data_IF_144368520040
#
_entry.id   IF_144368520040
#
_cell.length_a   1.000
_cell.length_b   1.000
_cell.length_c   1.000
_cell.angle_alpha   90.00
_cell.angle_beta   90.00
_cell.angle_gamma   90.00
#
_symmetry.space_group_name_H-M   'P 1'
#
loop_
_entity.id
_entity.type
_entity.pdbx_description
1 polymer ?
#
# COMPACT_ATOMS: atom_id res chain seq x y z
N UNK A 1 -10.12 -8.52 66.58
CA UNK A 1 -10.84 -9.58 65.30
C UNK A 1 -11.01 -8.90 63.86
N UNK A 2 -9.61 -8.76 62.75
CA UNK A 2 -10.08 -9.76 61.71
C UNK A 2 -10.52 -9.35 60.33
N UNK A 3 -9.44 -8.65 59.58
CA UNK A 3 -9.77 -8.64 58.22
C UNK A 3 -8.12 -8.31 57.59
N UNK A 4 -7.32 -9.25 58.00
CA UNK A 4 -6.48 -10.05 56.46
C UNK A 4 -6.20 -8.98 55.27
N UNK A 5 -4.69 -8.81 55.23
CA UNK A 5 -4.21 -7.89 54.67
C UNK A 5 -4.35 -9.71 53.79
N UNK A 6 -4.25 -8.92 52.42
CA UNK A 6 -4.58 -9.83 51.00
C UNK A 6 -3.25 -9.07 50.31
N UNK A 7 -2.45 -9.70 50.40
CA UNK A 7 -1.14 -9.51 49.35
C UNK A 7 -1.34 -10.51 48.56
N UNK A 8 -1.71 -9.79 47.38
CA UNK A 8 -1.78 -10.45 46.26
C UNK A 8 -0.53 -10.31 45.52
N UNK A 9 0.21 -11.10 45.77
CA UNK A 9 1.19 -11.32 44.61
C UNK A 9 1.05 -11.27 42.99
N UNK A 10 1.50 -10.84 42.03
CA UNK A 10 1.32 -10.91 41.07
C UNK A 10 1.54 -12.57 40.14
N UNK A 11 0.41 -13.29 40.25
CA UNK A 11 0.99 -14.57 39.86
C UNK A 11 1.65 -14.01 38.90
N UNK A 12 2.68 -14.38 38.91
CA UNK A 12 3.79 -14.88 37.28
C UNK A 12 3.07 -15.46 36.19
N UNK A 13 3.03 -15.22 35.00
CA UNK A 13 2.63 -15.86 33.91
C UNK A 13 3.61 -16.87 33.46
N UNK A 14 3.78 -18.14 34.28
CA UNK A 14 4.73 -18.92 33.52
C UNK A 14 4.75 -19.14 32.50
N UNK A 15 5.30 -18.62 31.00
CA UNK A 15 5.25 -19.23 30.31
C UNK A 15 6.06 -20.64 30.49
N UNK A 16 6.16 -21.60 29.47
CA UNK A 16 6.68 -22.50 29.24
C UNK A 16 7.53 -21.85 28.17
N UNK A 17 9.08 -22.09 28.55
CA UNK A 17 10.37 -21.96 27.71
C UNK A 17 9.80 -22.13 25.88
N UNK A 18 9.98 -21.44 25.03
CA UNK A 18 9.78 -22.17 23.57
C UNK A 18 10.94 -23.14 23.21
N UNK A 19 9.78 -24.25 22.69
CA UNK A 19 10.27 -25.37 22.34
C UNK A 19 11.35 -25.13 20.84
N UNK A 20 11.91 -24.32 21.21
CA UNK A 20 13.65 -24.18 19.96
C UNK A 20 13.78 -25.65 19.75
N UNK A 21 13.62 -26.78 19.25
CA UNK A 21 13.94 -27.77 18.76
C UNK A 21 15.08 -27.29 17.57
N UNK A 22 16.20 -26.77 18.51
CA UNK A 22 17.21 -26.93 17.44
C UNK A 22 17.92 -28.21 17.40
N UNK A 23 17.26 -28.45 15.70
CA UNK A 23 17.79 -29.93 15.28
C UNK A 23 19.26 -29.30 15.38
N UNK A 24 20.06 -30.24 15.82
CA UNK A 24 21.47 -29.77 16.04
C UNK A 24 21.68 -30.39 13.89
N UNK A 25 22.12 -29.77 13.34
CA UNK A 25 22.17 -30.45 12.37
C UNK A 25 23.24 -30.99 11.80
N UNK A 26 23.07 -32.71 12.12
CA UNK A 26 24.22 -33.48 11.71
C UNK A 26 25.24 -33.17 11.49
N UNK A 27 26.57 -32.60 11.41
CA UNK A 27 27.88 -32.28 10.19
C UNK A 27 27.75 -33.34 9.09
N UNK A 28 27.36 -32.90 8.17
CA UNK A 28 27.25 -33.46 6.87
C UNK A 28 28.62 -34.93 7.03
N UNK A 29 28.01 -35.82 6.32
CA UNK A 29 28.92 -37.45 6.87
C UNK A 29 30.00 -36.81 5.97
N UNK A 30 31.30 -36.84 6.41
CA UNK A 30 32.61 -36.52 5.23
C UNK A 30 32.30 -37.06 4.55
N UNK A 31 31.83 -36.93 3.71
CA UNK A 31 32.32 -37.45 2.06
C UNK A 31 33.68 -36.98 1.52
N UNK A 32 34.06 -37.63 0.58
CA UNK A 32 35.42 -37.19 -0.11
C UNK A 32 35.61 -36.28 -0.74
N UNK A 33 36.08 -35.19 -0.70
CA UNK A 33 35.92 -33.53 -1.67
C UNK A 33 35.51 -34.16 -2.93
N UNK A 34 35.36 -34.94 -3.53
CA UNK A 34 35.19 -35.58 -4.53
C UNK A 34 33.49 -35.60 -5.00
N UNK A 35 33.14 -35.46 -4.08
CA UNK A 35 31.31 -35.79 -4.00
C UNK A 35 30.22 -34.83 -3.24
N UNK A 36 30.61 -33.23 -3.27
CA UNK A 36 29.94 -32.67 -3.26
C UNK A 36 29.01 -31.97 -4.41
N UNK A 37 28.21 -32.70 -4.15
CA UNK A 37 27.16 -31.88 -5.47
C UNK A 37 27.12 -30.66 -5.52
N UNK A 38 27.80 -29.67 -6.48
CA UNK A 38 27.69 -28.66 -6.47
C UNK A 38 26.91 -28.27 -7.24
N UNK A 39 25.84 -27.42 -6.08
CA UNK A 39 24.73 -26.73 -6.50
C UNK A 39 25.36 -25.67 -7.42
N UNK A 40 24.70 -26.03 -8.46
CA UNK A 40 25.02 -25.56 -10.10
C UNK A 40 24.61 -23.34 -9.61
N UNK A 41 26.16 -22.64 -9.82
CA UNK A 41 25.03 -21.05 -9.89
C UNK A 41 23.89 -20.86 -9.98
N UNK A 42 23.74 -21.31 -11.11
CA UNK A 42 21.62 -21.35 -12.02
C UNK A 42 20.95 -21.65 -10.68
N UNK A 43 21.00 -22.95 -10.23
CA UNK A 43 19.81 -23.05 -9.01
C UNK A 43 20.28 -22.16 -7.60
N UNK A 44 21.75 -21.79 -7.36
CA UNK A 44 21.75 -21.20 -6.03
C UNK A 44 20.74 -19.92 -6.58
N UNK A 45 21.05 -19.04 -7.48
CA UNK A 45 20.38 -17.95 -7.95
C UNK A 45 19.02 -17.85 -8.15
N UNK A 46 18.57 -19.02 -8.55
CA UNK A 46 17.22 -19.64 -8.51
C UNK A 46 16.39 -19.68 -7.23
N UNK A 47 17.26 -20.26 -6.21
CA UNK A 47 16.44 -20.65 -4.47
C UNK A 47 16.95 -18.36 -4.31
N UNK A 48 17.75 -17.97 -4.56
CA UNK A 48 18.04 -16.71 -3.96
C UNK A 48 16.73 -15.50 -4.45
N UNK A 49 16.72 -15.65 -5.88
CA UNK A 49 15.37 -14.64 -6.33
C UNK A 49 13.97 -15.25 -5.65
N UNK A 50 13.78 -16.36 -5.11
CA UNK A 50 12.63 -16.78 -4.89
C UNK A 50 12.35 -16.29 -3.52
N UNK A 51 13.71 -16.54 -2.77
CA UNK A 51 13.97 -16.23 -1.47
C UNK A 51 13.74 -14.88 -1.00
N UNK A 52 14.59 -13.72 -1.73
CA UNK A 52 13.79 -12.42 -1.81
C UNK A 52 13.51 -11.67 -2.76
N UNK A 53 12.54 -12.44 -3.30
CA UNK A 53 11.40 -11.67 -4.02
C UNK A 53 11.88 -10.93 -5.21
N UNK A 54 12.66 -11.27 -5.46
CA UNK A 54 13.67 -10.06 -6.37
C UNK A 54 13.68 -10.86 -8.09
N UNK A 55 13.37 -10.16 -8.74
CA UNK A 55 13.30 -10.74 -10.55
C UNK A 55 14.18 -11.55 -10.52
N UNK A 56 14.47 -12.35 -11.48
CA UNK A 56 15.90 -13.35 -11.92
C UNK A 56 16.45 -12.49 -13.17
N UNK A 57 17.58 -11.86 -13.54
CA UNK A 57 18.45 -11.57 -14.27
C UNK A 57 19.21 -10.30 -13.88
N UNK A 58 19.97 -9.17 -14.51
CA UNK A 58 20.62 -8.50 -14.61
C UNK A 58 20.62 -7.18 -15.08
N UNK A 59 19.23 -7.05 -15.60
CA UNK A 59 18.69 -5.72 -16.27
C UNK A 59 18.82 -4.50 -14.97
N UNK A 60 18.78 -3.53 -15.53
CA UNK A 60 18.74 -2.26 -14.72
C UNK A 60 17.29 -2.08 -13.34
N UNK A 61 16.54 -2.59 -14.01
CA UNK A 61 15.35 -2.98 -13.15
C UNK A 61 15.53 -3.99 -11.81
N UNK A 62 16.53 -5.16 -12.30
CA UNK A 62 16.42 -5.83 -11.39
C UNK A 62 17.97 -5.99 -10.06
N UNK A 63 18.42 -4.56 -10.99
CA UNK A 63 19.68 -4.39 -9.97
C UNK A 63 19.00 -3.53 -8.96
N UNK A 64 18.13 -2.38 -9.27
CA UNK A 64 17.26 -1.69 -8.68
C UNK A 64 16.39 -2.46 -7.48
N UNK A 65 15.72 -3.66 -7.94
CA UNK A 65 15.26 -4.30 -6.96
C UNK A 65 15.92 -4.99 -6.12
N UNK A 66 17.10 -5.81 -6.23
CA UNK A 66 18.54 -5.88 -5.87
C UNK A 66 18.50 -5.08 -4.35
N UNK A 67 18.67 -3.96 -4.88
CA UNK A 67 19.17 -2.82 -3.89
C UNK A 67 18.23 -2.30 -3.47
N UNK A 68 16.89 -1.83 -3.02
CA UNK A 68 16.14 -1.93 -2.47
C UNK A 68 15.53 -2.79 -1.64
N UNK A 69 15.75 -4.43 -1.68
CA UNK A 69 15.21 -5.00 -1.05
C UNK A 69 16.32 -5.62 -0.05
N UNK A 70 17.66 -5.69 -0.59
CA UNK A 70 18.73 -6.85 -0.36
C UNK A 70 19.54 -5.85 0.60
N UNK A 71 20.10 -4.72 0.20
CA UNK A 71 21.22 -3.80 0.27
C UNK A 71 20.81 -2.59 1.44
N UNK A 72 19.19 -2.38 0.91
CA UNK A 72 17.97 -1.46 1.69
C UNK A 72 18.59 0.06 1.88
N UNK A 73 19.58 -0.01 0.69
CA UNK A 73 19.83 1.53 0.38
C UNK A 73 18.74 2.22 -0.41
N UNK A 74 17.92 3.02 -0.33
CA UNK A 74 16.94 3.95 -0.75
C UNK A 74 17.22 4.53 -1.92
N UNK A 75 18.14 5.80 -1.25
CA UNK A 75 18.80 6.65 -2.54
C UNK A 75 19.29 6.00 -3.40
N UNK A 76 20.23 4.67 -3.55
CA UNK A 76 20.83 4.24 -4.40
C UNK A 76 19.94 3.26 -5.42
N UNK A 77 18.58 2.98 -4.81
CA UNK A 77 17.83 2.00 -5.58
C UNK A 77 17.07 3.23 -6.09
N UNK A 78 16.52 4.50 -6.23
CA UNK A 78 15.93 5.24 -6.85
C UNK A 78 16.93 5.54 -8.13
N UNK A 79 17.84 6.09 -7.95
CA UNK A 79 19.47 6.30 -9.22
C UNK A 79 19.25 5.23 -9.96
N UNK A 80 19.29 3.65 -9.10
CA UNK A 80 19.09 2.41 -10.88
C UNK A 80 17.58 2.11 -11.37
N UNK A 81 16.32 2.51 -10.76
CA UNK A 81 15.02 2.86 -10.81
C UNK A 81 15.01 4.24 -12.51
N UNK A 82 16.08 5.47 -12.01
CA UNK A 82 16.22 6.18 -13.18
C UNK A 82 16.69 5.33 -14.20
N UNK A 83 17.66 4.79 -14.17
CA UNK A 83 18.85 4.47 -14.87
C UNK A 83 17.81 3.16 -15.64
N UNK A 84 17.18 2.55 -15.19
CA UNK A 84 16.02 1.62 -15.84
C UNK A 84 14.81 2.60 -16.76
N UNK A 85 14.45 3.42 -16.16
CA UNK A 85 13.35 4.34 -16.86
C UNK A 85 13.93 4.58 -18.33
N UNK A 86 15.05 5.35 -18.09
CA UNK A 86 16.20 5.91 -19.37
C UNK A 86 16.21 4.50 -20.53
N UNK A 87 16.33 3.72 -19.38
CA UNK A 87 17.01 2.39 -20.81
C UNK A 87 15.66 1.74 -21.34
N UNK A 88 14.28 2.15 -20.62
CA UNK A 88 13.52 1.64 -21.17
C UNK A 88 12.83 -0.19 -20.69
N UNK A 89 13.53 0.04 -19.72
CA UNK A 89 13.54 -0.83 -19.47
C UNK A 89 11.81 -1.26 -18.00
N UNK A 90 10.87 -2.05 -18.26
CA UNK A 90 10.29 -2.10 -17.51
C UNK A 90 9.59 -0.71 -17.09
N UNK A 91 9.50 -0.01 -17.74
CA UNK A 91 9.61 1.43 -16.80
C UNK A 91 8.07 1.66 -15.88
N UNK A 92 7.01 1.03 -16.47
CA UNK A 92 5.73 1.36 -15.67
C UNK A 92 5.86 0.35 -14.15
N UNK A 93 6.91 -0.51 -14.01
CA UNK A 93 6.94 -1.88 -12.53
C UNK A 93 8.23 -0.11 -11.85
N UNK A 94 9.45 -0.07 -12.94
CA UNK A 94 10.32 0.82 -12.00
C UNK A 94 10.22 2.34 -11.41
N UNK A 95 8.59 3.11 -12.62
CA UNK A 95 8.21 3.97 -11.92
C UNK A 95 7.15 3.83 -10.09
N UNK A 96 6.54 2.42 -10.96
CA UNK A 96 5.54 1.92 -9.55
C UNK A 96 6.85 2.08 -8.20
N UNK A 97 7.53 1.25 -7.97
CA UNK A 97 8.63 0.77 -7.14
C UNK A 97 9.36 2.14 -6.77
N UNK A 98 9.76 2.92 -7.83
CA UNK A 98 10.73 4.31 -7.27
C UNK A 98 9.71 5.10 -6.61
N UNK A 99 8.12 4.88 -6.89
CA UNK A 99 7.26 5.99 -6.39
C UNK A 99 7.32 5.95 -4.53
N UNK A 100 7.21 4.31 -4.53
CA UNK A 100 7.26 3.94 -3.10
C UNK A 100 8.60 4.19 -1.74
N UNK A 101 9.63 4.13 -3.12
CA UNK A 101 11.01 4.40 -1.78
C UNK A 101 10.63 5.88 -1.81
N UNK A 102 10.51 6.79 -2.90
CA UNK A 102 10.80 8.09 -2.77
C UNK A 102 9.68 8.60 -1.59
N UNK A 103 8.37 7.87 -1.63
CA UNK A 103 7.02 7.90 -0.47
C UNK A 103 7.96 7.92 0.91
N UNK A 104 8.91 6.73 0.90
CA UNK A 104 9.55 6.29 2.17
C UNK A 104 10.37 7.30 3.03
N UNK A 105 11.26 8.23 1.96
CA UNK A 105 12.04 9.25 1.88
C UNK A 105 11.74 11.03 2.72
N UNK A 106 9.84 10.87 1.90
CA UNK A 106 9.34 11.98 2.24
C UNK A 106 9.53 12.88 1.33
N UNK A 107 9.75 12.61 -0.19
CA UNK A 107 10.14 12.57 -1.21
C UNK A 107 8.55 12.55 -2.20
N UNK A 108 7.53 13.32 -2.15
CA UNK A 108 6.51 12.87 -2.47
C UNK A 108 6.37 13.77 -3.57
N UNK A 109 6.87 14.71 -3.97
CA UNK A 109 6.18 16.08 -4.98
C UNK A 109 7.14 15.34 -6.11
N UNK A 110 8.63 14.70 -5.40
CA UNK A 110 9.41 14.51 -6.81
C UNK A 110 9.07 13.09 -7.60
N UNK A 111 8.01 12.19 -6.79
CA UNK A 111 7.84 11.48 -7.20
C UNK A 111 5.95 11.53 -7.88
N UNK A 112 5.13 12.12 -7.85
CA UNK A 112 4.38 12.91 -8.41
C UNK A 112 5.15 13.42 -9.64
N UNK A 113 5.81 14.31 -9.78
CA UNK A 113 6.51 14.95 -10.81
C UNK A 113 7.00 13.65 -11.82
N UNK A 114 7.98 12.44 -11.30
CA UNK A 114 8.34 11.61 -12.18
C UNK A 114 7.41 10.77 -13.09
N UNK A 115 6.65 9.57 -12.53
CA UNK A 115 4.95 9.72 -12.81
C UNK A 115 4.33 10.57 -13.85
N UNK A 116 4.00 12.00 -13.17
CA UNK A 116 3.42 12.71 -14.53
C UNK A 116 4.49 12.73 -15.83
N UNK A 117 5.51 13.13 -15.91
CA UNK A 117 6.77 13.25 -16.88
C UNK A 117 6.27 12.09 -17.74
N UNK A 118 6.88 10.36 -17.03
CA UNK A 118 6.80 9.61 -17.84
C UNK A 118 6.14 8.11 -17.94
N UNK A 119 4.82 8.58 -17.20
CA UNK A 119 3.48 8.24 -17.51
C UNK A 119 3.09 7.14 -18.83
N UNK A 120 3.48 8.32 -20.19
CA UNK A 120 2.67 8.26 -21.17
C UNK A 120 4.06 7.24 -21.80
N UNK A 121 5.44 6.84 -21.30
CA UNK A 121 6.21 5.44 -21.88
C UNK A 121 5.18 4.22 -21.27
N UNK A 122 4.40 4.77 -20.64
CA UNK A 122 3.92 3.18 -19.96
C UNK A 122 3.00 2.32 -20.90
N UNK A 123 2.41 1.26 -20.49
CA UNK A 123 1.14 0.67 -21.73
C UNK A 123 -0.27 1.41 -20.64
N UNK A 124 -1.07 1.46 -21.58
CA UNK A 124 -2.57 1.62 -21.15
C UNK A 124 -2.65 0.81 -19.94
N UNK A 125 -2.73 -0.48 -20.13
CA UNK A 125 -2.74 -1.41 -18.70
C UNK A 125 -2.59 -1.03 -17.49
N UNK A 126 -1.25 0.00 -17.48
CA UNK A 126 -0.47 0.71 -16.24
C UNK A 126 -1.27 1.63 -15.83
N UNK A 127 -2.18 2.14 -16.42
CA UNK A 127 -2.62 3.76 -16.01
C UNK A 127 -3.55 4.09 -14.92
N UNK A 128 -3.98 2.22 -14.97
CA UNK A 128 -4.93 2.66 -13.27
C UNK A 128 -3.92 2.14 -12.33
N UNK A 129 -3.16 1.68 -12.18
CA UNK A 129 -2.17 1.31 -11.27
C UNK A 129 -1.53 2.59 -11.00
N UNK A 130 -1.02 3.50 -11.90
CA UNK A 130 0.15 4.68 -11.82
C UNK A 130 -1.29 5.50 -10.54
N UNK A 131 -2.13 5.71 -11.65
CA UNK A 131 -3.11 6.42 -10.87
C UNK A 131 -3.97 6.68 -9.36
N UNK A 132 -3.63 5.00 -8.97
CA UNK A 132 -4.12 4.50 -7.81
C UNK A 132 -2.05 5.15 -6.74
N UNK A 133 -1.25 4.89 -7.26
CA UNK A 133 -0.33 5.39 -6.77
C UNK A 133 0.02 6.61 -6.62
N UNK A 134 -0.15 7.71 -7.45
CA UNK A 134 -1.09 9.22 -7.53
C UNK A 134 -1.76 9.47 -6.24
N UNK A 135 -2.72 8.82 -6.07
CA UNK A 135 -4.12 9.01 -5.43
C UNK A 135 -2.96 9.37 -3.73
N UNK A 136 -1.73 8.23 -3.55
CA UNK A 136 -1.41 7.78 -2.31
C UNK A 136 -0.67 8.59 -2.22
N UNK A 137 0.29 9.45 -3.09
CA UNK A 137 1.34 10.20 -3.19
C UNK A 137 0.46 11.76 -3.10
N UNK A 138 -0.56 11.98 -3.11
CA UNK A 138 -1.21 13.26 -3.22
C UNK A 138 -1.43 13.33 -1.83
N UNK A 139 -2.23 12.54 -0.83
CA UNK A 139 -2.47 12.08 0.53
C UNK A 139 -1.25 12.70 1.18
N UNK A 140 0.00 12.14 1.02
CA UNK A 140 1.46 12.45 1.25
C UNK A 140 1.60 13.62 1.20
N UNK A 141 1.46 14.14 0.08
CA UNK A 141 2.16 15.47 -0.16
C UNK A 141 1.19 16.86 0.77
N UNK A 142 -0.06 16.32 0.83
CA UNK A 142 -0.73 17.36 0.95
C UNK A 142 -1.77 18.07 0.44
N UNK A 143 -1.85 17.49 -1.37
CA UNK A 143 -2.33 17.62 -2.32
C UNK A 143 -3.69 17.65 -2.85
N UNK A 144 -4.22 18.09 -2.00
CA UNK A 144 -5.72 17.35 -1.52
C UNK A 144 -7.02 17.66 -2.43
N UNK A 145 -6.57 19.02 -3.62
CA UNK A 145 -7.46 19.15 -4.68
C UNK A 145 -7.10 18.28 -6.00
N UNK A 146 -5.81 17.67 -6.26
CA UNK A 146 -5.49 17.14 -6.97
C UNK A 146 -5.94 15.76 -6.46
N UNK A 147 -6.01 15.41 -5.21
CA UNK A 147 -6.78 13.83 -5.00
C UNK A 147 -8.14 14.04 -5.10
N UNK A 148 -8.55 15.01 -5.19
CA UNK A 148 -10.58 15.42 -5.50
C UNK A 148 -10.48 14.41 -6.86
N UNK A 149 -9.81 15.80 -7.38
CA UNK A 149 -9.96 15.74 -8.89
C UNK A 149 -9.80 14.22 -9.51
N UNK A 150 -9.00 13.60 -9.13
CA UNK A 150 -8.37 12.61 -9.73
C UNK A 150 -9.39 11.48 -9.19
N UNK A 151 -10.17 11.22 -7.87
CA UNK A 151 -11.09 10.36 -7.44
C UNK A 151 -12.41 10.67 -8.05
N UNK A 152 -12.76 11.99 -8.37
CA UNK A 152 -14.27 12.65 -9.21
C UNK A 152 -13.85 11.89 -10.49
N UNK A 153 -12.98 12.01 -11.10
CA UNK A 153 -12.71 11.54 -12.58
C UNK A 153 -12.93 10.27 -13.01
N UNK A 154 -12.63 9.22 -11.62
CA UNK A 154 -12.29 8.08 -11.30
C UNK A 154 -13.84 7.52 -11.50
N UNK A 155 -14.89 8.22 -10.60
CA UNK A 155 -15.70 8.26 -10.40
C UNK A 155 -16.83 8.48 -11.59
N UNK A 156 -16.63 9.51 -12.15
CA UNK A 156 -17.15 9.72 -13.39
C UNK A 156 -17.05 8.52 -14.15
N UNK A 157 -16.13 7.62 -14.75
CA UNK A 157 -16.16 6.74 -15.55
C UNK A 157 -16.49 5.49 -15.33
N UNK A 158 -16.99 5.33 -13.44
CA UNK A 158 -17.86 4.38 -13.27
C UNK A 158 -19.18 4.45 -13.65
N UNK A 159 -19.85 5.46 -13.65
CA UNK A 159 -20.72 6.03 -13.41
C UNK A 159 -21.17 5.61 -15.38
N UNK A 160 -20.30 6.32 -16.25
CA UNK A 160 -19.94 5.68 -17.62
C UNK A 160 -20.14 4.64 -18.20
N UNK A 161 -19.77 3.90 -17.20
CA UNK A 161 -19.56 2.30 -17.18
C UNK A 161 -18.66 2.03 -18.46
N UNK A 162 -17.45 2.75 -18.05
CA UNK A 162 -16.34 2.34 -18.75
C UNK A 162 -15.20 1.91 -17.75
N UNK A 163 -15.54 1.76 -16.49
CA UNK A 163 -14.69 0.95 -15.91
C UNK A 163 -14.50 -0.21 -15.98
N UNK A 164 -12.57 -0.92 -15.55
CA UNK A 164 -12.54 -2.36 -15.74
C UNK A 164 -12.79 -2.50 -17.50
N UNK A 165 -12.63 -1.26 -18.52
CA UNK A 165 -12.77 -1.51 -20.08
C UNK A 165 -14.23 -2.38 -19.82
N UNK A 166 -15.24 -1.78 -18.98
CA UNK A 166 -16.58 -2.03 -19.72
C UNK A 166 -16.86 -3.62 -18.81
N UNK A 167 -16.26 -4.13 -18.04
CA UNK A 167 -16.69 -5.23 -17.32
C UNK A 167 -17.13 -5.02 -15.96
N UNK A 168 -17.91 -5.84 -15.45
CA UNK A 168 -18.17 -5.63 -14.20
C UNK A 168 -17.24 -6.13 -13.11
N UNK A 169 -16.61 -6.90 -13.44
CA UNK A 169 -15.38 -7.07 -12.35
C UNK A 169 -13.80 -7.00 -12.73
N UNK A 170 -13.01 -7.02 -12.05
CA UNK A 170 -11.76 -7.24 -12.39
C UNK A 170 -10.39 -7.98 -11.41
N UNK A 171 -9.73 -8.74 -11.78
CA UNK A 171 -9.22 -9.85 -11.04
C UNK A 171 -7.74 -9.07 -9.94
N UNK A 172 -8.09 -8.22 -8.92
CA UNK A 172 -6.67 -8.05 -8.19
C UNK A 172 -5.79 -9.02 -7.31
N UNK A 173 -4.60 -9.23 -6.96
CA UNK A 173 -4.12 -9.98 -5.73
C UNK A 173 -4.08 -8.95 -4.26
N UNK A 174 -4.73 -9.91 -3.73
CA UNK A 174 -4.59 -9.45 -2.26
C UNK A 174 -4.29 -11.08 -1.23
N UNK A 175 -3.24 -10.21 -0.04
CA UNK A 175 -2.59 -11.57 0.36
C UNK A 175 -2.21 -13.02 -0.17
N UNK A 176 -1.75 -12.96 -1.76
CA UNK A 176 -1.07 -13.94 -2.68
C UNK A 176 -2.22 -14.66 -3.44
N UNK A 177 -3.81 -14.39 -2.77
CA UNK A 177 -5.24 -14.42 -3.56
C UNK A 177 -5.24 -13.89 -4.87
N UNK A 178 -5.82 -14.27 -6.14
CA UNK A 178 -6.76 -13.81 -6.69
C UNK A 178 -8.27 -13.51 -6.14
N UNK A 179 -8.40 -12.66 -5.75
CA UNK A 179 -9.89 -11.78 -5.70
C UNK A 179 -10.70 -10.84 -7.31
N UNK A 180 -11.60 -11.59 -6.86
CA UNK A 180 -12.39 -10.62 -7.71
C UNK A 180 -12.87 -9.33 -6.92
N UNK A 181 -12.65 -8.10 -7.83
CA UNK A 181 -13.61 -6.92 -7.58
C UNK A 181 -14.56 -6.34 -7.96
N UNK A 182 -15.73 -6.05 -7.91
CA UNK A 182 -16.44 -5.79 -8.77
C UNK A 182 -16.76 -4.26 -8.64
N UNK A 183 -17.52 -4.10 -9.81
CA UNK A 183 -17.39 -1.69 -10.26
C UNK A 183 -18.04 -1.65 -8.57
N UNK A 184 -19.28 -2.00 -7.69
CA UNK A 184 -19.87 -1.29 -6.55
C UNK A 184 -18.77 -1.83 -5.49
N UNK A 185 -17.27 -2.66 -5.30
CA UNK A 185 -16.92 -2.30 -4.65
C UNK A 185 -15.89 -1.53 -4.89
N UNK A 186 -15.28 -1.50 -5.87
CA UNK A 186 -14.12 -0.45 -6.24
C UNK A 186 -15.16 1.22 -5.86
N UNK A 187 -16.42 1.20 -6.56
CA UNK A 187 -16.93 2.69 -5.85
C UNK A 187 -16.86 2.88 -4.71
N UNK A 188 -17.46 1.75 -3.78
CA UNK A 188 -17.28 2.18 -2.68
C UNK A 188 -15.95 2.76 -1.97
N UNK A 189 -14.82 2.23 -2.32
CA UNK A 189 -13.93 2.79 -2.15
C UNK A 189 -13.43 3.29 -2.70
N UNK A 190 -13.63 4.11 -3.84
CA UNK A 190 -13.12 5.80 -4.35
C UNK A 190 -14.22 6.55 -3.75
N UNK A 191 -15.56 6.23 -3.16
CA UNK A 191 -16.23 7.34 -2.24
C UNK A 191 -15.96 7.62 -0.70
N UNK A 192 -15.27 6.35 0.00
CA UNK A 192 -14.41 6.57 0.93
C UNK A 192 -13.85 7.13 0.94
N UNK A 193 -12.90 7.28 -0.03
CA UNK A 193 -11.20 7.90 -0.24
C UNK A 193 -12.10 9.26 -0.79
N UNK A 194 -12.74 9.74 -1.29
CA UNK A 194 -13.32 11.23 -1.66
C UNK A 194 -13.96 11.90 -0.34
N UNK A 195 -14.63 10.98 0.07
CA UNK A 195 -15.09 11.54 1.78
C UNK A 195 -13.96 12.22 2.44
N UNK A 196 -12.45 10.75 2.39
CA UNK A 196 -11.84 11.26 3.34
C UNK A 196 -10.96 12.86 2.80
N UNK A 197 -10.41 12.85 1.94
CA UNK A 197 -10.42 13.64 1.28
C UNK A 197 -10.88 15.32 1.46
N UNK A 198 -12.16 15.35 1.36
CA UNK A 198 -13.12 16.62 1.87
C UNK A 198 -13.21 16.79 3.28
N UNK A 199 -12.97 15.63 3.72
CA UNK A 199 -12.56 15.77 5.41
C UNK A 199 -11.38 16.57 5.85
N UNK A 200 -10.46 16.24 5.00
CA UNK A 200 -8.96 17.17 5.20
C UNK A 200 -9.42 18.12 4.51
N UNK A 201 -10.25 18.74 3.68
CA UNK A 201 -10.61 19.91 3.55
C UNK A 201 -11.25 20.58 4.59
N UNK A 202 -11.79 20.39 5.74
CA UNK A 202 -12.71 20.50 6.78
C UNK A 202 -14.15 20.78 6.28
N UNK A 203 -14.32 20.12 4.94
CA UNK A 203 -15.85 20.19 4.13
C UNK A 203 -16.47 18.77 4.76
N UNK A 204 -17.23 18.70 5.83
CA UNK A 204 -17.43 17.65 6.60
C UNK A 204 -19.05 17.24 6.34
N UNK A 205 -19.32 18.11 5.60
CA UNK A 205 -21.06 17.84 4.80
C UNK A 205 -20.66 17.08 3.33
N UNK A 206 -19.91 17.31 2.74
CA UNK A 206 -19.72 16.53 1.59
C UNK A 206 -19.15 14.95 1.73
N UNK A 207 -18.20 15.17 2.83
CA UNK A 207 -17.52 14.00 3.55
C UNK A 207 -18.69 13.09 4.00
N UNK A 208 -19.42 13.56 4.88
CA UNK A 208 -20.94 12.64 5.24
C UNK A 208 -21.15 11.50 4.21
N UNK A 209 -22.11 12.85 3.01
CA UNK A 209 -22.53 12.17 1.67
C UNK A 209 -21.97 11.15 1.34
N UNK A 210 -20.88 10.95 0.82
CA UNK A 210 -19.89 10.36 0.08
C UNK A 210 -19.73 8.88 1.34
N UNK A 211 -19.23 8.88 2.82
CA UNK A 211 -19.85 8.21 3.42
C UNK A 211 -20.37 7.68 3.49
N UNK A 212 -21.76 8.04 3.81
CA UNK A 212 -22.99 7.10 3.65
C UNK A 212 -23.28 6.22 1.73
N UNK A 213 -22.93 6.88 0.77
CA UNK A 213 -22.75 6.84 0.08
C UNK A 213 -22.61 5.31 -0.48
N UNK A 214 -21.43 5.42 0.16
CA UNK A 214 -19.85 4.21 -0.15
C UNK A 214 -20.50 2.99 1.09
N UNK A 215 -21.06 3.45 2.48
CA UNK A 215 -21.70 2.59 3.10
C UNK A 215 -22.75 1.91 2.97
N UNK A 216 -23.75 2.22 2.13
CA UNK A 216 -24.87 1.56 1.40
C UNK A 216 -24.30 0.61 0.30
N UNK A 217 -23.51 0.89 -0.59
CA UNK A 217 -23.09 0.46 -1.50
C UNK A 217 -21.54 -1.24 -0.74
N UNK A 218 -21.10 -0.94 0.62
CA UNK A 218 -20.31 -1.82 1.19
C UNK A 218 -20.28 -1.54 2.43
N UNK A 219 -20.89 -2.13 3.52
CA UNK A 219 -20.54 -2.33 5.04
C UNK A 219 -19.02 -2.33 5.28
N UNK A 220 -18.45 -1.21 6.26
CA UNK A 220 -17.01 -1.02 6.19
C UNK A 220 -17.08 -0.22 8.20
N UNK A 221 -16.36 -0.72 8.62
CA UNK A 221 -16.28 0.08 10.06
C UNK A 221 -14.87 1.26 9.93
N UNK A 222 -13.86 1.24 9.07
CA UNK A 222 -13.41 2.12 9.25
C UNK A 222 -14.30 3.59 8.45
N UNK A 223 -14.68 3.41 7.68
CA UNK A 223 -15.74 4.41 7.25
C UNK A 223 -16.75 4.62 8.07
N UNK A 224 -17.12 3.89 8.87
CA UNK A 224 -18.45 4.19 9.86
C UNK A 224 -18.06 5.37 10.96
N UNK A 225 -16.24 4.75 11.26
CA UNK A 225 -15.65 5.29 12.60
C UNK A 225 -15.48 6.57 11.56
N UNK A 226 -15.02 7.08 10.42
CA UNK A 226 -15.05 8.63 9.70
C UNK A 226 -16.02 9.20 9.85
N UNK A 227 -17.34 8.61 9.33
CA UNK A 227 -18.53 9.19 9.57
C UNK A 227 -19.45 9.53 10.56
N UNK A 228 -18.55 9.28 11.74
CA UNK A 228 -18.63 9.38 13.30
C UNK A 228 -17.94 10.57 13.34
N UNK A 229 -16.65 10.46 12.95
CA UNK A 229 -16.06 11.70 13.14
C UNK A 229 -16.68 13.10 12.37
N UNK A 230 -17.07 12.91 11.21
CA UNK A 230 -17.98 14.25 10.42
C UNK A 230 -18.69 14.44 11.30
N UNK A 231 -19.45 13.81 11.66
CA UNK A 231 -21.08 13.97 12.82
C UNK A 231 -20.59 14.97 13.74
N UNK A 232 -19.49 14.04 14.47
CA UNK A 232 -19.08 15.19 15.88
C UNK A 232 -18.32 16.73 15.26
N UNK A 233 -17.49 16.51 14.16
CA UNK A 233 -17.30 18.04 13.97
C UNK A 233 -18.49 18.86 13.65
N UNK A 234 -19.39 18.52 12.95
CA UNK A 234 -20.59 19.00 12.48
C UNK A 234 -21.72 19.87 13.53
N UNK A 235 -21.77 18.79 14.72
CA UNK A 235 -22.43 18.99 16.01
C UNK A 235 -21.59 20.06 16.55
N UNK A 236 -20.50 20.18 16.41
CA UNK A 236 -19.96 21.37 17.05
C UNK A 236 -19.84 22.44 16.90
N UNK A 237 -19.73 22.83 15.15
CA UNK A 237 -19.71 23.97 14.69
C UNK A 237 -21.18 24.38 14.71
N UNK A 238 -22.33 23.72 14.58
CA UNK A 238 -23.92 23.77 15.07
C UNK A 238 -23.53 24.38 16.24
N UNK A 239 -23.17 24.05 17.47
CA UNK A 239 -23.18 24.21 18.77
C UNK A 239 -22.60 26.04 19.43
N UNK A 240 -21.61 25.85 17.93
CA UNK A 240 -20.26 27.30 18.21
C UNK A 240 -21.22 28.41 17.61
N UNK A 241 -21.98 28.57 16.28
CA UNK A 241 -23.04 29.07 15.89
C UNK A 241 -24.17 29.55 16.27
N UNK A 242 -24.58 28.83 16.72
CA UNK A 242 -25.26 29.23 17.94
C UNK A 242 -24.43 30.04 19.46
N UNK A 243 -23.65 29.57 19.79
CA UNK A 243 -23.16 30.75 20.53
C UNK A 243 -22.72 32.16 20.53
N UNK A 244 -22.50 32.21 19.34
CA UNK A 244 -21.91 33.59 18.14
C UNK A 244 -23.33 34.20 18.27
N UNK A 245 -24.38 34.18 18.15
CA UNK A 245 -25.53 34.20 18.13
C UNK A 245 -26.23 35.14 19.23
N UNK A 246 -25.82 34.55 19.97
CA UNK A 246 -26.18 34.68 21.33
C UNK A 246 -25.52 36.18 22.24
#
# INVERSE_FOLDING_TARGET
MWARDMSFQPAGFSTPPPTWKSGRANPPPMVPMSERKRISPAARCDLFHVAHKVPAGDSPYVRAKQVQLIDKNPSKAISLFWAAINAGDRVDSALKDMAVVMKQLDRAEEAIEAIRSFRHLCPFESQESLNNVLVELYKRAGRIEDEIEMLQSKLKRMDEGIAFNGKRTKTARAQGKKVQITVEQERSRVLGNLAWAYMQQGNYTTAEEHYKNALALEPDKNKQCNLAVCLMHMNRIQKQDICFKL
#
